data_IF_632984813649
#
_entry.id   IF_632984813649
#
_cell.length_a   1.000
_cell.length_b   1.000
_cell.length_c   1.000
_cell.angle_alpha   90.00
_cell.angle_beta   90.00
_cell.angle_gamma   90.00
#
_symmetry.space_group_name_H-M   'P 1'
#
loop_
_entity.id
_entity.type
_entity.pdbx_description
1 polymer ?
#
# COMPACT_ATOMS: atom_id res chain seq x y z
N UNK A 1 -33.00 -6.09 -1.16
CA UNK A 1 -31.78 -5.18 -0.41
C UNK A 1 -31.05 -6.67 0.53
N UNK A 2 -31.85 -7.53 0.57
CA UNK A 2 -30.23 -8.74 1.38
C UNK A 2 -29.77 -9.02 0.83
N UNK A 3 -29.70 -9.31 -0.46
CA UNK A 3 -28.81 -9.71 -1.42
C UNK A 3 -27.55 -9.85 -2.00
N UNK A 4 -27.21 -8.35 -1.98
CA UNK A 4 -25.97 -7.47 -2.28
C UNK A 4 -24.92 -7.96 -1.34
N UNK A 5 -25.30 -8.09 0.32
CA UNK A 5 -24.63 -8.29 1.04
C UNK A 5 -24.23 -9.98 1.30
N UNK A 6 -25.43 -10.72 0.81
CA UNK A 6 -24.65 -11.84 0.90
C UNK A 6 -24.04 -12.19 -0.44
N UNK A 7 -23.78 -11.75 -1.32
CA UNK A 7 -23.24 -11.79 -2.57
C UNK A 7 -21.95 -11.53 -2.36
N UNK A 8 -21.59 -10.39 -1.57
CA UNK A 8 -20.47 -9.91 -1.20
C UNK A 8 -19.60 -10.99 -0.18
N UNK A 9 -20.52 -11.31 0.89
CA UNK A 9 -20.00 -12.55 1.47
C UNK A 9 -19.57 -13.53 1.27
N UNK A 10 -20.12 -14.26 0.24
CA UNK A 10 -19.71 -15.24 -0.98
C UNK A 10 -18.57 -14.72 -1.36
N UNK A 11 -18.51 -13.98 -2.13
CA UNK A 11 -17.28 -13.51 -2.93
C UNK A 11 -16.30 -13.36 -2.03
N UNK A 12 -16.13 -12.89 -1.02
CA UNK A 12 -15.07 -12.87 0.31
C UNK A 12 -14.98 -14.32 0.71
N UNK A 13 -15.47 -15.19 1.12
CA UNK A 13 -15.61 -16.84 1.31
C UNK A 13 -14.63 -17.19 -0.17
N UNK A 14 -14.69 -17.06 -1.03
CA UNK A 14 -14.24 -17.91 -2.49
C UNK A 14 -12.90 -17.02 -2.74
N UNK A 15 -12.37 -15.93 -1.71
CA UNK A 15 -10.94 -15.74 -1.90
C UNK A 15 -10.72 -13.88 -2.10
N UNK A 16 -11.75 -13.14 -2.59
CA UNK A 16 -12.12 -12.02 -2.97
C UNK A 16 -11.27 -10.85 -1.71
N UNK A 17 -10.25 -10.09 -2.09
CA UNK A 17 -10.13 -8.86 -1.58
C UNK A 17 -10.47 -8.24 -2.29
N UNK A 18 -11.39 -7.17 -1.42
CA UNK A 18 -12.10 -6.15 -1.74
C UNK A 18 -11.61 -4.99 -1.95
N UNK A 19 -12.32 -4.04 -2.20
CA UNK A 19 -11.81 -2.54 -1.51
C UNK A 19 -10.47 -1.98 -2.88
N UNK A 20 -10.07 -0.83 -2.36
CA UNK A 20 -8.69 -0.53 -3.07
C UNK A 20 -7.55 -0.99 -3.42
N UNK A 21 -6.63 -1.64 -3.81
CA UNK A 21 -5.13 -2.04 -4.33
C UNK A 21 -4.25 -1.08 -3.12
N UNK A 22 -4.04 -1.79 -2.58
CA UNK A 22 -2.54 -1.00 -2.16
C UNK A 22 -1.54 -0.52 -3.06
N UNK A 23 -0.76 1.00 -2.98
CA UNK A 23 0.12 1.61 -3.86
C UNK A 23 1.16 1.23 -3.55
N UNK A 24 1.55 0.37 -2.64
CA UNK A 24 3.06 -0.29 -2.56
C UNK A 24 3.06 -1.39 -1.73
N UNK A 25 3.54 -2.76 -2.23
CA UNK A 25 3.64 -4.22 -1.80
C UNK A 25 4.89 -4.14 -0.63
N UNK A 26 4.88 -5.20 -0.14
CA UNK A 26 6.20 -5.09 1.12
C UNK A 26 7.18 -5.40 0.40
N UNK A 27 7.69 -5.85 -0.71
CA UNK A 27 8.99 -5.81 -1.23
C UNK A 27 9.51 -3.75 -1.74
N UNK A 28 8.18 -3.25 -2.06
CA UNK A 28 8.70 -1.96 -2.32
C UNK A 28 8.30 -1.17 -0.58
N UNK A 29 7.99 -1.56 0.17
CA UNK A 29 8.08 -1.27 1.64
C UNK A 29 9.75 -1.26 2.39
N UNK A 30 10.10 -2.34 1.54
CA UNK A 30 11.46 -3.07 2.06
C UNK A 30 12.26 -1.82 1.28
N UNK A 31 12.21 -2.00 0.03
CA UNK A 31 13.35 -1.31 -0.92
C UNK A 31 13.01 0.88 -0.33
N UNK A 32 12.26 0.55 -0.01
CA UNK A 32 12.07 2.54 0.47
C UNK A 32 12.53 2.31 1.71
N UNK A 33 12.77 1.70 2.45
CA UNK A 33 13.40 1.31 4.14
C UNK A 33 14.52 1.67 3.73
N UNK A 34 15.69 0.71 2.79
CA UNK A 34 16.73 0.55 2.86
C UNK A 34 16.92 1.98 1.68
N UNK A 35 16.35 2.40 1.19
CA UNK A 35 16.41 3.56 0.33
C UNK A 35 17.42 5.18 0.90
N UNK A 36 16.42 4.98 2.02
CA UNK A 36 16.37 5.59 3.46
C UNK A 36 17.46 5.55 4.59
N UNK A 37 18.30 4.70 4.06
CA UNK A 37 19.69 4.43 5.26
C UNK A 37 20.49 5.22 4.55
N UNK A 38 20.32 5.74 3.48
CA UNK A 38 21.39 6.72 2.59
C UNK A 38 21.15 8.01 3.39
N UNK A 39 22.45 8.71 4.11
CA UNK A 39 21.86 10.21 4.94
C UNK A 39 21.55 11.42 3.52
N UNK A 40 21.44 11.17 2.56
CA UNK A 40 21.38 12.54 1.57
C UNK A 40 19.91 12.22 0.77
N UNK A 41 19.22 10.63 0.70
CA UNK A 41 18.66 10.37 0.48
C UNK A 41 16.93 10.95 1.08
N UNK A 42 16.19 11.80 0.26
CA UNK A 42 14.65 12.68 0.69
C UNK A 42 13.79 11.67 0.72
N UNK A 43 13.15 11.89 1.45
CA UNK A 43 11.44 10.83 1.81
C UNK A 43 10.73 11.54 0.73
N UNK A 44 11.58 12.71 0.18
CA UNK A 44 10.10 13.42 -1.25
C UNK A 44 10.91 12.45 -2.69
N UNK A 45 12.51 12.53 -2.54
CA UNK A 45 13.06 11.73 -3.78
C UNK A 45 12.61 9.83 -3.78
N UNK A 46 12.12 9.17 -2.29
CA UNK A 46 11.69 8.12 -2.33
C UNK A 46 10.17 7.89 -3.16
N UNK A 47 9.76 9.23 -2.02
CA UNK A 47 8.00 9.16 -2.83
C UNK A 47 7.89 9.56 -3.82
N UNK A 48 8.40 9.88 -4.79
CA UNK A 48 8.62 9.98 -6.43
C UNK A 48 8.79 9.00 -6.98
N UNK A 49 9.76 8.37 -6.59
CA UNK A 49 10.38 7.38 -7.74
C UNK A 49 9.46 5.43 -7.17
N UNK A 50 8.88 6.11 -6.06
CA UNK A 50 7.39 4.66 -6.02
C UNK A 50 5.87 5.68 -6.53
N UNK A 51 5.94 6.28 -7.04
CA UNK A 51 4.58 7.03 -7.58
C UNK A 51 3.81 7.07 -6.42
N UNK A 52 4.40 7.60 -5.03
CA UNK A 52 3.42 7.67 -4.32
C UNK A 52 3.69 9.39 -3.30
N UNK A 53 2.54 9.61 -2.67
CA UNK A 53 2.75 11.28 -2.38
C UNK A 53 3.41 10.81 -0.61
N UNK A 54 3.99 11.87 -0.26
CA UNK A 54 5.09 11.71 0.86
C UNK A 54 4.27 11.27 2.17
N UNK A 55 2.55 11.99 2.17
CA UNK A 55 2.08 10.84 3.47
C UNK A 55 1.73 9.43 3.24
N UNK A 56 1.27 9.44 1.92
CA UNK A 56 1.35 7.71 2.00
C UNK A 56 2.59 7.02 2.09
N UNK A 57 3.71 7.43 1.68
CA UNK A 57 4.71 6.88 2.09
C UNK A 57 5.24 6.68 3.24
N UNK A 58 4.74 7.61 4.21
CA UNK A 58 4.99 7.63 5.60
C UNK A 58 3.93 6.36 6.43
N UNK A 59 2.71 6.93 5.45
CA UNK A 59 1.66 5.43 6.39
C UNK A 59 2.68 3.88 6.33
N UNK A 60 3.15 3.92 4.87
CA UNK A 60 3.58 2.53 4.79
C UNK A 60 4.74 2.42 5.53
N UNK A 61 5.84 3.07 5.96
CA UNK A 61 6.90 3.44 6.33
C UNK A 61 6.82 2.65 8.25
N UNK A 62 5.57 3.23 8.63
CA UNK A 62 4.49 3.42 10.15
C UNK A 62 3.81 2.42 10.46
N UNK A 63 4.21 1.08 9.41
CA UNK A 63 3.31 -0.32 9.10
C UNK A 63 4.38 -0.99 10.19
#
# INVERSE_FOLDING_TARGET
MLDAARARARARARGRKGGRKPAMKEGDIRKAKAMLLAPYVTKSEVAKHFQVSRPALNKYLNR
#
